data_IF_869563437563
#
_entry.id   IF_869563437563
#
_cell.length_a   1.000
_cell.length_b   1.000
_cell.length_c   1.000
_cell.angle_alpha   90.00
_cell.angle_beta   90.00
_cell.angle_gamma   90.00
#
_symmetry.space_group_name_H-M   'P 1'
#
loop_
_entity.id
_entity.type
_entity.pdbx_description
1 polymer ?
#
# COMPACT_ATOMS: atom_id res chain seq x y z
N UNK A 1 19.24 -3.81 -19.57
CA UNK A 1 20.60 -3.87 -18.52
C UNK A 1 20.27 -5.00 -17.44
N UNK A 2 20.52 -6.06 -17.22
CA UNK A 2 20.72 -6.82 -16.47
C UNK A 2 21.87 -6.65 -15.41
N UNK A 3 21.71 -5.73 -14.33
CA UNK A 3 22.47 -5.49 -13.51
C UNK A 3 22.06 -5.29 -12.50
N UNK A 4 23.19 -5.39 -11.27
CA UNK A 4 22.99 -4.94 -9.73
C UNK A 4 22.48 -3.50 -9.99
N UNK A 5 21.47 -2.82 -9.48
CA UNK A 5 21.15 -1.53 -9.73
C UNK A 5 21.77 -0.88 -8.56
N UNK A 6 22.00 -0.96 -7.38
CA UNK A 6 23.20 -0.56 -6.48
C UNK A 6 24.86 -0.29 -6.96
N UNK A 7 24.99 -1.04 -7.90
CA UNK A 7 26.27 -1.38 -8.85
C UNK A 7 26.13 -0.05 -10.05
N UNK A 8 25.32 0.19 -10.76
CA UNK A 8 24.42 0.43 -11.70
C UNK A 8 24.53 2.24 -11.09
N UNK A 9 23.83 2.30 -10.05
CA UNK A 9 23.77 3.87 -9.56
C UNK A 9 24.71 4.20 -9.39
N UNK A 10 25.76 3.53 -8.64
CA UNK A 10 26.88 4.47 -8.52
C UNK A 10 28.02 4.97 -9.64
N UNK A 11 27.49 4.15 -10.84
CA UNK A 11 28.48 4.28 -11.81
C UNK A 11 28.06 5.14 -12.47
N UNK A 12 26.75 5.25 -12.46
CA UNK A 12 25.75 6.61 -13.48
C UNK A 12 24.89 7.42 -13.09
N UNK A 13 25.30 9.00 -12.99
CA UNK A 13 24.61 9.94 -12.48
C UNK A 13 23.51 10.14 -12.99
N UNK A 14 21.98 10.02 -13.13
CA UNK A 14 21.04 10.03 -13.82
C UNK A 14 20.09 11.28 -13.01
N UNK A 15 19.89 12.31 -14.19
CA UNK A 15 19.42 13.61 -13.59
C UNK A 15 17.69 13.00 -13.46
N UNK A 16 17.30 12.21 -13.07
CA UNK A 16 16.12 11.80 -12.79
C UNK A 16 14.86 12.79 -11.89
N UNK A 17 13.65 13.19 -12.67
CA UNK A 17 12.33 14.00 -11.67
C UNK A 17 11.33 13.55 -11.64
N UNK A 18 11.69 12.03 -12.46
CA UNK A 18 10.23 11.42 -11.82
C UNK A 18 11.20 9.66 -11.69
N UNK A 19 10.58 8.92 -10.78
CA UNK A 19 10.96 7.72 -10.42
C UNK A 19 10.29 6.80 -9.80
N UNK A 20 9.92 5.85 -10.79
CA UNK A 20 9.32 4.68 -10.53
C UNK A 20 9.64 3.62 -10.22
N UNK A 21 9.80 2.58 -9.34
CA UNK A 21 10.22 1.28 -8.05
C UNK A 21 9.26 0.22 -8.23
N UNK A 22 9.67 -0.94 -8.52
CA UNK A 22 9.75 -2.28 -7.86
C UNK A 22 10.76 -3.03 -7.03
N UNK A 23 10.86 -2.85 -5.98
CA UNK A 23 12.26 -3.15 -5.30
C UNK A 23 11.57 -4.57 -4.96
N UNK A 24 12.60 -5.33 -5.03
CA UNK A 24 13.29 -7.00 -4.67
C UNK A 24 12.01 -6.82 -2.44
N UNK A 25 11.11 -7.14 -2.39
CA UNK A 25 10.88 -7.27 -1.14
C UNK A 25 11.53 -8.74 -0.20
N UNK A 26 12.73 -9.17 -0.55
CA UNK A 26 13.54 -10.10 0.29
C UNK A 26 15.18 -8.96 0.33
N UNK A 27 15.22 -8.56 -0.19
CA UNK A 27 15.97 -7.02 0.02
C UNK A 27 15.84 -6.82 0.98
N UNK A 28 17.17 -6.08 1.93
CA UNK A 28 17.42 -5.37 3.02
C UNK A 28 16.38 -4.62 3.64
N UNK A 29 15.64 -4.08 4.95
CA UNK A 29 14.91 -3.13 5.02
C UNK A 29 13.33 -3.67 4.12
N UNK A 30 13.68 -4.89 3.88
CA UNK A 30 12.25 -5.22 2.77
C UNK A 30 12.06 -4.70 1.39
N UNK A 31 13.35 -4.20 1.05
CA UNK A 31 13.59 -3.58 0.11
C UNK A 31 13.70 -2.02 -0.04
N UNK A 32 13.24 -1.47 0.80
CA UNK A 32 13.06 -0.06 1.38
C UNK A 32 14.77 0.84 1.20
N UNK A 33 15.81 -0.26 1.34
CA UNK A 33 17.02 0.42 0.94
C UNK A 33 17.60 0.43 -0.62
N UNK A 34 16.63 0.06 -1.07
CA UNK A 34 16.49 0.42 -2.92
C UNK A 34 16.02 1.62 -3.07
N UNK A 35 14.85 2.11 -2.43
CA UNK A 35 14.13 2.98 -1.93
C UNK A 35 14.97 4.22 -1.87
N UNK A 36 15.48 4.53 -0.54
CA UNK A 36 16.53 5.19 0.22
C UNK A 36 17.46 5.58 -1.12
N UNK A 37 18.33 4.47 -1.29
CA UNK A 37 19.34 4.81 -2.74
C UNK A 37 18.59 5.80 -3.39
N UNK A 38 17.87 5.27 -4.41
CA UNK A 38 17.11 5.42 -5.13
C UNK A 38 16.75 7.27 -5.13
N UNK A 39 16.04 7.79 -3.74
CA UNK A 39 15.61 8.86 -3.66
C UNK A 39 16.94 9.69 -3.25
N UNK A 40 17.74 9.12 -2.88
CA UNK A 40 19.39 10.03 -2.59
C UNK A 40 19.75 10.54 -3.85
N UNK A 41 19.77 10.16 -4.89
CA UNK A 41 20.12 10.44 -6.19
C UNK A 41 19.53 11.14 -7.16
N UNK A 42 18.69 11.86 -6.41
CA UNK A 42 17.27 12.98 -7.27
C UNK A 42 17.48 14.45 -6.23
N UNK A 43 17.43 15.10 -6.85
CA UNK A 43 17.60 16.17 -6.59
C UNK A 43 16.22 17.35 -6.14
N UNK A 44 15.26 16.47 -7.55
CA UNK A 44 13.85 16.94 -7.40
C UNK A 44 13.01 16.34 -7.86
N UNK A 45 11.84 16.49 -7.61
CA UNK A 45 10.81 15.72 -8.56
C UNK A 45 9.69 14.98 -7.51
N UNK A 46 9.54 13.53 -8.32
CA UNK A 46 8.56 12.97 -7.55
C UNK A 46 8.57 11.25 -7.82
N UNK A 47 8.65 10.46 -6.51
CA UNK A 47 8.95 9.21 -6.87
C UNK A 47 7.70 8.55 -6.74
N UNK A 48 7.27 7.16 -7.52
CA UNK A 48 6.58 5.99 -7.15
C UNK A 48 6.83 4.86 -7.09
N UNK A 49 6.71 4.28 -5.83
CA UNK A 49 6.93 3.00 -5.11
C UNK A 49 6.24 1.80 -5.08
N UNK A 50 5.65 0.99 -5.61
CA UNK A 50 5.13 -0.26 -5.69
C UNK A 50 6.26 -1.24 -4.51
N UNK A 51 5.39 -1.19 -2.94
CA UNK A 51 6.32 -1.98 -2.45
C UNK A 51 5.06 -3.15 -1.67
N UNK A 52 5.56 -3.62 -0.85
CA UNK A 52 4.78 -4.33 0.35
C UNK A 52 4.25 -3.42 1.43
N UNK A 53 3.00 -3.54 1.31
CA UNK A 53 2.43 -2.54 2.30
C UNK A 53 2.94 -2.14 3.76
N UNK A 54 3.10 -3.34 4.21
CA UNK A 54 3.87 -3.58 5.72
C UNK A 54 5.53 -3.89 5.59
N UNK A 55 6.17 -3.18 4.04
CA UNK A 55 7.48 -2.79 4.30
C UNK A 55 8.54 -1.85 5.06
N UNK A 56 7.70 -0.79 5.41
CA UNK A 56 7.80 0.02 6.64
C UNK A 56 7.61 -0.53 7.90
N UNK A 57 7.79 -1.50 8.13
CA UNK A 57 7.61 -1.99 9.62
C UNK A 57 9.12 -2.99 9.56
N UNK A 58 9.03 -3.11 11.31
CA UNK A 58 10.37 -4.32 11.79
C UNK A 58 11.69 -3.55 11.23
N UNK A 59 12.37 -4.08 9.86
CA UNK A 59 13.48 -4.32 9.30
C UNK A 59 13.36 -2.90 8.45
N UNK A 60 11.93 -2.75 8.39
CA UNK A 60 12.30 -1.09 7.00
C UNK A 60 12.30 0.01 7.95
N UNK A 61 11.99 -0.08 9.28
CA UNK A 61 11.21 1.36 9.91
C UNK A 61 12.87 1.90 9.89
N UNK A 62 13.67 1.51 10.01
CA UNK A 62 15.09 2.75 9.84
C UNK A 62 15.27 3.49 8.81
N UNK A 63 14.78 2.55 8.09
CA UNK A 63 14.41 3.04 6.65
C UNK A 63 13.78 4.37 6.34
N UNK A 64 12.50 4.10 6.53
CA UNK A 64 11.00 4.82 6.53
C UNK A 64 11.65 6.25 7.37
N UNK A 65 12.15 6.11 8.54
CA UNK A 65 12.54 7.29 9.27
C UNK A 65 12.98 7.69 8.38
N UNK A 66 14.68 7.62 8.03
CA UNK A 66 15.30 8.40 7.45
C UNK A 66 14.93 8.86 5.88
N UNK A 67 14.20 7.92 4.70
CA UNK A 67 13.34 8.75 4.04
C UNK A 67 12.87 10.07 3.94
N UNK A 68 11.58 9.73 5.73
CA UNK A 68 11.01 11.30 5.74
C UNK A 68 12.10 12.26 6.35
N UNK A 69 12.98 12.15 6.70
CA UNK A 69 14.13 13.24 6.56
C UNK A 69 14.56 13.90 5.67
N UNK A 70 14.11 13.70 4.63
CA UNK A 70 14.86 14.17 2.91
C UNK A 70 13.68 14.00 2.15
N UNK A 71 12.38 13.85 2.26
CA UNK A 71 11.56 13.23 1.79
C UNK A 71 10.09 13.26 2.06
N UNK A 72 9.07 13.96 1.31
CA UNK A 72 8.01 13.97 1.77
C UNK A 72 7.31 12.86 1.26
N UNK A 73 6.77 12.35 2.16
CA UNK A 73 5.46 11.24 1.76
C UNK A 73 4.15 12.22 1.15
N UNK A 74 3.15 12.19 -0.21
CA UNK A 74 2.46 12.65 -0.40
C UNK A 74 1.85 11.93 -0.90
N UNK A 75 1.60 10.61 -0.74
CA UNK A 75 0.09 9.65 -1.14
C UNK A 75 0.36 8.18 -0.51
N UNK A 76 -0.33 7.61 0.23
CA UNK A 76 -0.76 5.83 0.15
C UNK A 76 -1.46 4.96 -0.04
N UNK A 77 -1.46 4.99 -1.09
CA UNK A 77 -2.25 3.91 -1.89
C UNK A 77 -2.37 2.56 -1.61
N UNK A 78 -3.26 1.91 -0.79
CA UNK A 78 -3.39 0.76 -0.96
C UNK A 78 -4.47 0.04 -2.04
N UNK A 79 -3.37 -1.30 -2.36
CA UNK A 79 -3.64 -1.93 -3.57
C UNK A 79 -4.47 -3.18 -3.68
N UNK A 80 -5.24 -3.35 -4.61
CA UNK A 80 -6.21 -4.72 -4.69
C UNK A 80 -4.79 -5.88 -4.35
N UNK A 81 -5.33 -7.10 -3.65
CA UNK A 81 -4.69 -8.35 -2.98
C UNK A 81 -3.87 -8.61 -4.20
N UNK A 82 -4.48 -8.75 -5.16
CA UNK A 82 -4.58 -9.80 -6.22
C UNK A 82 -2.91 -9.06 -7.50
N UNK A 83 -2.84 -7.84 -6.88
CA UNK A 83 -1.31 -7.32 -8.23
C UNK A 83 -0.31 -8.10 -8.51
N UNK A 84 -0.25 -9.22 -7.27
CA UNK A 84 0.90 -10.20 -7.53
C UNK A 84 0.19 -11.77 -7.74
N UNK A 85 -0.95 -12.01 -7.99
CA UNK A 85 -1.42 -13.03 -8.34
C UNK A 85 -0.22 -14.36 -8.66
N UNK A 86 -0.58 -15.50 -8.83
CA UNK A 86 0.25 -16.43 -8.78
C UNK A 86 2.16 -16.44 -8.90
N UNK A 87 2.52 -15.17 -8.50
CA UNK A 87 3.61 -14.76 -7.96
C UNK A 87 3.99 -14.53 -6.53
N UNK A 88 3.11 -13.75 -5.42
CA UNK A 88 3.03 -13.56 -4.32
C UNK A 88 2.02 -12.94 -3.70
N UNK A 89 1.24 -13.77 -2.60
CA UNK A 89 0.02 -13.29 -2.23
C UNK A 89 0.02 -12.45 -0.73
N UNK A 90 0.89 -10.95 -1.46
CA UNK A 90 1.41 -10.29 -0.80
C UNK A 90 0.57 -8.50 -0.77
N UNK A 91 0.10 -8.57 -0.01
CA UNK A 91 -0.41 -7.36 0.31
C UNK A 91 0.25 -6.31 -0.45
N UNK A 92 0.36 -5.49 -1.36
CA UNK A 92 0.86 -3.79 -1.61
C UNK A 92 0.47 -2.84 -1.78
N UNK A 93 1.02 -1.69 -1.45
CA UNK A 93 1.07 -0.11 -1.63
C UNK A 93 1.42 0.48 -2.94
N UNK A 94 1.11 1.57 -3.30
CA UNK A 94 1.87 2.65 -3.91
C UNK A 94 2.06 3.42 -2.87
N UNK A 95 3.35 4.11 -2.71
CA UNK A 95 3.81 5.25 -1.59
C UNK A 95 4.60 6.36 -2.81
N UNK A 96 4.18 7.56 -2.99
CA UNK A 96 3.89 8.56 -3.47
C UNK A 96 5.03 9.37 -2.90
N UNK A 97 5.90 9.76 -3.24
CA UNK A 97 7.13 11.18 -2.56
C UNK A 97 7.43 12.41 -3.32
N UNK A 98 7.41 13.64 -2.75
CA UNK A 98 7.92 14.55 -3.16
C UNK A 98 9.54 14.56 -2.66
N UNK A 99 10.25 14.66 -3.41
CA UNK A 99 11.51 13.85 -3.32
C UNK A 99 12.54 15.36 -2.90
N UNK A 100 13.58 15.47 -1.93
CA UNK A 100 14.56 16.96 -1.63
C UNK A 100 13.61 17.47 -0.61
N UNK A 101 12.64 17.15 -0.22
CA UNK A 101 11.49 18.22 0.96
C UNK A 101 11.40 16.91 1.97
N UNK A 102 11.84 17.55 3.25
CA UNK A 102 11.55 16.58 4.45
C UNK A 102 10.25 16.86 4.53
N UNK A 103 9.70 15.72 5.50
CA UNK A 103 7.92 15.71 5.61
C UNK A 103 8.17 16.45 7.17
N UNK A 104 7.60 17.56 7.37
CA UNK A 104 7.12 18.30 8.12
C UNK A 104 6.08 17.44 8.94
N UNK A 105 5.73 17.64 10.19
CA UNK A 105 4.67 17.05 11.40
C UNK A 105 3.38 17.33 11.17
N UNK A 106 2.84 18.74 10.04
CA UNK A 106 1.80 18.87 9.83
C UNK A 106 1.69 18.47 8.32
N UNK A 107 2.58 18.37 7.51
CA UNK A 107 2.46 17.76 6.37
C UNK A 107 0.91 16.80 6.25
N UNK A 108 0.08 16.49 5.26
CA UNK A 108 -1.08 15.64 5.21
C UNK A 108 -0.29 14.81 3.88
N UNK A 109 -0.80 13.61 4.12
CA UNK A 109 -0.85 12.84 3.44
C UNK A 109 -1.99 11.80 2.83
N UNK A 110 -2.26 11.75 1.59
CA UNK A 110 -3.69 11.28 0.81
C UNK A 110 -3.44 9.89 0.97
N UNK A 111 -4.15 8.70 1.33
CA UNK A 111 -4.56 7.84 1.98
C UNK A 111 -5.73 7.24 1.02
N UNK A 112 -5.53 6.14 -0.14
CA UNK A 112 -6.64 5.92 -1.29
C UNK A 112 -6.83 4.35 -0.74
N UNK A 113 -8.01 4.04 -0.46
CA UNK A 113 -8.32 2.53 -0.50
C UNK A 113 -8.70 2.09 -1.92
N UNK A 114 -7.28 1.81 -2.92
CA UNK A 114 -8.01 1.36 -4.12
C UNK A 114 -8.13 -0.28 -4.38
N UNK A 115 -8.65 -1.15 -3.29
CA UNK A 115 -8.61 -2.46 -3.36
C UNK A 115 -9.32 -2.82 -4.18
N UNK A 116 -10.25 -2.04 -5.04
CA UNK A 116 -10.62 -2.40 -6.42
C UNK A 116 -10.29 -1.47 -7.25
N UNK A 117 -9.23 -1.94 -8.30
CA UNK A 117 -9.05 -1.03 -8.90
C UNK A 117 -9.61 -1.14 -10.87
N UNK A 118 -10.71 -1.76 -11.03
CA UNK A 118 -11.31 -2.28 -12.07
C UNK A 118 -10.71 -3.35 -12.93
N UNK A 119 -10.11 -4.11 -12.41
CA UNK A 119 -9.58 -5.59 -12.82
C UNK A 119 -9.94 -6.56 -12.28
N UNK A 120 -9.47 -7.72 -13.01
CA UNK A 120 -10.06 -9.20 -12.87
C UNK A 120 -8.69 -9.69 -13.02
N UNK A 121 -8.04 -10.68 -11.55
CA UNK A 121 -6.73 -11.04 -12.68
C UNK A 121 -6.45 -12.41 -12.07
N UNK A 122 -6.55 -13.27 -12.93
CA UNK A 122 -6.71 -14.96 -12.37
C UNK A 122 -4.91 -15.12 -13.06
N UNK A 123 -4.79 -16.24 -12.11
CA UNK A 123 -3.45 -16.66 -12.32
C UNK A 123 -3.66 -18.16 -13.47
N UNK A 124 -2.96 -18.35 -14.16
CA UNK A 124 -3.07 -19.24 -15.24
C UNK A 124 -2.40 -20.90 -14.23
N UNK A 125 -3.46 -22.05 -14.75
CA UNK A 125 -3.18 -23.17 -14.15
C UNK A 125 -1.85 -23.66 -14.63
N UNK A 126 -1.14 -23.33 -15.35
CA UNK A 126 0.23 -24.24 -16.41
C UNK A 126 1.49 -22.95 -16.43
N UNK A 127 1.18 -21.89 -15.84
CA UNK A 127 2.51 -20.79 -15.38
C UNK A 127 2.05 -19.80 -14.46
N UNK A 128 3.08 -19.72 -13.49
CA UNK A 128 3.14 -18.73 -12.38
C UNK A 128 3.81 -17.65 -13.18
N UNK A 129 4.24 -17.51 -14.24
CA UNK A 129 4.32 -15.90 -14.71
C UNK A 129 2.99 -15.17 -15.26
N UNK A 130 2.44 -15.65 -15.95
CA UNK A 130 0.91 -15.42 -16.91
C UNK A 130 0.01 -15.12 -16.17
N UNK A 131 0.16 -13.64 -15.79
CA UNK A 131 -1.38 -13.44 -15.32
C UNK A 131 -2.26 -12.86 -16.67
N UNK A 132 -3.45 -13.32 -16.67
CA UNK A 132 -5.15 -13.33 -17.11
C UNK A 132 -5.40 -11.62 -16.81
N UNK A 133 -4.98 -10.53 -17.32
CA UNK A 133 -5.73 -8.87 -17.12
C UNK A 133 -6.75 -8.89 -17.53
N UNK A 134 -8.25 -8.55 -16.81
CA UNK A 134 -9.32 -8.34 -17.98
C UNK A 134 -9.70 -6.55 -17.30
N UNK A 135 -9.88 -5.60 -17.97
CA UNK A 135 -10.73 -5.10 -17.57
C UNK A 135 -12.22 -6.19 -17.47
N UNK A 136 -12.77 -5.23 -16.14
CA UNK A 136 -14.08 -5.43 -15.57
C UNK A 136 -14.88 -4.56 -14.94
N UNK A 137 -14.39 -3.42 -14.42
CA UNK A 137 -15.01 -2.19 -13.69
C UNK A 137 -14.29 -0.88 -14.36
N UNK A 138 -14.37 -0.66 -15.53
CA UNK A 138 -14.03 0.85 -15.61
C UNK A 138 -12.40 1.26 -15.37
N UNK A 139 -11.38 -0.10 -15.13
CA UNK A 139 -10.17 0.63 -14.27
C UNK A 139 -9.55 1.84 -15.05
N UNK A 140 -9.71 2.10 -15.95
CA UNK A 140 -9.45 3.48 -16.64
C UNK A 140 -9.59 4.85 -16.06
N UNK A 141 -10.85 4.50 -15.95
CA UNK A 141 -11.76 5.95 -15.38
C UNK A 141 -11.12 5.95 -13.78
N UNK A 142 -10.98 4.88 -12.90
CA UNK A 142 -10.68 4.62 -11.85
C UNK A 142 -8.99 5.33 -11.38
N UNK A 143 -8.10 5.08 -11.96
CA UNK A 143 -6.91 5.43 -12.44
C UNK A 143 -7.17 6.84 -12.18
N UNK A 144 -7.77 7.52 -13.30
CA UNK A 144 -7.90 8.84 -13.44
C UNK A 144 -8.21 9.44 -12.05
N UNK A 145 -9.53 8.75 -11.49
CA UNK A 145 -10.30 9.44 -10.09
C UNK A 145 -8.91 9.34 -9.38
N UNK A 146 -8.22 8.41 -9.08
CA UNK A 146 -6.99 8.07 -7.83
C UNK A 146 -5.84 9.80 -8.32
N UNK A 147 -5.55 9.79 -9.57
CA UNK A 147 -4.78 11.02 -9.70
C UNK A 147 -5.24 12.19 -9.58
N UNK A 148 -6.24 12.37 -10.07
CA UNK A 148 -7.09 13.54 -9.65
C UNK A 148 -7.28 13.77 -8.04
N UNK A 149 -7.24 12.74 -7.57
CA UNK A 149 -7.45 12.89 -6.06
C UNK A 149 -5.87 13.20 -4.96
N UNK A 150 -4.92 12.45 -5.74
CA UNK A 150 -3.51 12.12 -5.06
C UNK A 150 -2.94 13.84 -5.69
N UNK A 151 -3.59 14.60 -6.93
CA UNK A 151 -3.06 15.88 -7.49
C UNK A 151 -3.77 16.85 -6.46
N UNK A 152 -5.02 16.99 -5.95
CA UNK A 152 -5.76 17.63 -5.19
C UNK A 152 -6.54 18.32 -5.97
N UNK A 153 -7.15 17.38 -7.40
CA UNK A 153 -7.86 17.97 -8.36
C UNK A 153 -8.77 17.92 -7.87
N UNK A 154 -10.34 18.04 -8.40
CA UNK A 154 -11.62 17.50 -8.36
C UNK A 154 -11.95 16.33 -9.63
N UNK A 155 -12.37 15.30 -8.89
CA UNK A 155 -11.91 13.99 -10.10
C UNK A 155 -13.71 14.31 -10.79
N UNK A 156 -13.70 13.32 -12.11
CA UNK A 156 -14.91 13.61 -12.17
C UNK A 156 -15.64 11.72 -12.01
N UNK A 157 -15.31 10.85 -11.17
CA UNK A 157 -15.72 10.10 -11.04
C UNK A 157 -15.92 9.93 -9.79
N UNK A 158 -16.60 9.16 -8.93
CA UNK A 158 -16.70 8.91 -7.18
C UNK A 158 -16.72 7.19 -6.85
N UNK A 159 -16.14 6.66 -7.43
CA UNK A 159 -15.55 5.33 -7.26
C UNK A 159 -15.04 5.26 -5.68
N UNK A 160 -14.18 6.10 -5.41
CA UNK A 160 -13.57 6.43 -3.77
C UNK A 160 -14.32 6.90 -2.90
N UNK A 161 -15.53 7.20 -3.37
CA UNK A 161 -16.73 8.02 -1.98
C UNK A 161 -15.96 7.21 -0.66
N UNK A 162 -15.96 7.91 0.08
CA UNK A 162 -15.57 7.46 1.62
C UNK A 162 -14.14 6.65 1.72
N UNK A 163 -13.43 6.05 0.46
CA UNK A 163 -12.51 5.65 0.57
C UNK A 163 -11.09 6.27 0.50
N UNK A 164 -11.17 7.62 0.97
CA UNK A 164 -10.09 9.09 0.93
C UNK A 164 -10.15 9.21 2.17
N UNK A 165 -8.60 9.43 2.85
CA UNK A 165 -8.56 9.30 4.12
C UNK A 165 -7.32 10.82 3.75
N UNK A 166 -7.06 12.30 4.42
CA UNK A 166 -6.21 13.16 4.33
C UNK A 166 -5.73 13.09 5.90
N UNK A 167 -4.34 12.84 6.35
CA UNK A 167 -4.02 12.60 7.79
C UNK A 167 -2.48 12.74 7.74
N UNK A 168 -2.21 13.54 9.03
CA UNK A 168 -0.59 13.59 9.47
C UNK A 168 -0.31 12.15 9.53
N UNK A 169 1.30 11.86 9.04
CA UNK A 169 1.85 10.29 9.94
C UNK A 169 2.92 11.28 10.69
N UNK A 170 3.34 9.95 11.48
CA UNK A 170 4.17 10.26 12.47
C UNK A 170 5.55 9.96 11.75
N UNK A 171 6.91 10.79 12.52
CA UNK A 171 7.81 11.24 12.21
C UNK A 171 8.50 9.95 11.87
N UNK A 172 7.99 9.09 12.39
CA UNK A 172 9.01 7.51 13.11
C UNK A 172 8.56 6.72 11.63
N UNK A 173 7.53 6.99 10.78
CA UNK A 173 7.92 5.84 9.63
C UNK A 173 6.84 5.19 9.92
N UNK A 174 5.99 4.81 11.17
CA UNK A 174 5.48 3.35 10.99
C UNK A 174 4.22 3.26 10.60
N UNK A 175 3.46 4.17 10.45
CA UNK A 175 1.77 4.68 10.21
C UNK A 175 1.70 4.98 8.50
N UNK A 176 2.49 4.07 7.64
CA UNK A 176 2.28 4.61 6.33
C UNK A 176 1.28 3.96 5.14
N UNK A 177 0.44 2.70 6.21
CA UNK A 177 -0.53 2.07 5.52
C UNK A 177 -1.92 2.69 5.67
N UNK A 178 -3.00 2.65 4.91
CA UNK A 178 -4.03 3.08 4.79
C UNK A 178 -5.10 2.56 5.97
N UNK A 179 -4.93 1.08 6.37
CA UNK A 179 -5.78 0.64 7.40
C UNK A 179 -5.38 1.48 8.58
N UNK A 180 -3.87 1.66 9.02
CA UNK A 180 -3.59 2.47 10.27
C UNK A 180 -4.41 3.86 10.50
N UNK A 181 -5.29 4.39 9.48
CA UNK A 181 -5.81 5.62 9.40
C UNK A 181 -7.41 5.94 9.22
N UNK A 182 -8.16 4.48 9.21
CA UNK A 182 -8.78 4.13 8.52
C UNK A 182 -9.86 3.79 10.32
N UNK A 183 -10.96 5.51 10.56
CA UNK A 183 -11.58 5.19 11.50
C UNK A 183 -12.33 3.79 11.18
N UNK A 184 -12.30 3.31 12.27
CA UNK A 184 -13.44 1.71 12.46
C UNK A 184 -13.98 2.13 13.92
N UNK A 185 -15.64 2.33 13.24
CA UNK A 185 -16.25 2.08 14.08
C UNK A 185 -17.11 1.09 14.74
N UNK A 186 -16.35 0.84 15.92
CA UNK A 186 -16.23 -0.26 16.41
C UNK A 186 -17.33 -0.62 17.62
N UNK A 187 -18.45 0.22 17.83
CA UNK A 187 -19.12 0.42 18.41
C UNK A 187 -20.53 -1.00 17.97
N UNK A 188 -20.69 -1.58 19.23
CA UNK A 188 -21.36 -2.75 19.08
C UNK A 188 -22.55 -2.67 18.79
N UNK A 189 -22.78 -2.58 17.42
CA UNK A 189 -24.65 -3.31 17.03
C UNK A 189 -25.60 -4.33 17.76
N UNK A 190 -26.90 -4.14 17.44
CA UNK A 190 -27.70 -5.37 18.21
C UNK A 190 -27.30 -6.56 17.32
N UNK A 191 -26.99 -6.35 15.77
CA UNK A 191 -26.64 -7.97 15.47
C UNK A 191 -25.43 -8.45 15.61
N UNK A 192 -24.44 -7.34 15.94
CA UNK A 192 -23.19 -8.13 16.76
C UNK A 192 -23.92 -9.00 18.03
N UNK A 193 -23.98 -8.61 18.50
CA UNK A 193 -24.62 -8.93 20.27
C UNK A 193 -25.35 -9.99 20.11
N UNK A 194 -26.28 -10.31 19.05
CA UNK A 194 -27.07 -11.69 18.64
C UNK A 194 -26.06 -12.57 18.08
N UNK A 195 -25.24 -12.01 17.03
CA UNK A 195 -24.58 -13.01 16.73
C UNK A 195 -23.38 -14.06 17.59
N UNK A 196 -22.96 -12.97 18.23
CA UNK A 196 -22.04 -13.75 20.04
C UNK A 196 -22.79 -14.40 20.41
N UNK A 197 -24.14 -14.08 21.04
CA UNK A 197 -25.08 -14.92 21.93
C UNK A 197 -25.12 -16.54 21.00
N UNK A 198 -25.70 -16.12 19.65
CA UNK A 198 -25.60 -16.97 19.41
C UNK A 198 -24.52 -18.59 18.74
N UNK A 199 -23.69 -17.96 18.91
CA UNK A 199 -22.14 -18.59 18.94
C UNK A 199 -22.30 -19.24 20.08
N UNK A 200 -22.26 -18.19 21.02
CA UNK A 200 -21.85 -18.84 22.44
C UNK A 200 -22.83 -20.02 22.80
N UNK A 201 -24.03 -20.24 22.33
CA UNK A 201 -24.96 -20.98 22.75
C UNK A 201 -24.43 -22.02 22.12
N UNK A 202 -24.41 -21.81 20.92
CA UNK A 202 -23.73 -23.05 19.82
C UNK A 202 -22.75 -23.65 20.50
N UNK A 203 -21.58 -23.31 21.21
CA UNK A 203 -20.79 -24.42 21.50
C UNK A 203 -21.12 -24.93 23.07
N UNK A 204 -21.85 -23.94 23.76
CA UNK A 204 -22.29 -24.36 24.72
C UNK A 204 -23.11 -25.71 24.43
N UNK A 205 -23.94 -26.00 23.66
CA UNK A 205 -24.57 -27.15 23.10
C UNK A 205 -24.26 -28.06 22.76
N UNK A 206 -22.79 -27.98 22.39
CA UNK A 206 -21.89 -28.96 21.77
C UNK A 206 -21.02 -29.55 23.11
N UNK A 207 -20.27 -28.92 23.74
CA UNK A 207 -20.33 -28.93 25.18
C UNK A 207 -21.08 -29.95 25.68
N UNK A 208 -22.57 -29.44 26.55
CA UNK A 208 -23.21 -30.32 27.10
C UNK A 208 -23.33 -32.00 26.31
N UNK A 209 -23.18 -31.71 25.13
CA UNK A 209 -23.74 -33.03 24.25
C UNK A 209 -22.45 -33.92 24.31
N UNK A 210 -21.00 -33.52 24.44
CA UNK A 210 -19.76 -34.24 24.33
C UNK A 210 -19.65 -34.92 25.97
N UNK A 211 -20.63 -33.89 27.17
CA UNK A 211 -20.44 -34.55 28.21
C UNK A 211 -21.62 -35.29 28.76
N UNK A 212 -22.42 -35.96 27.48
CA UNK A 212 -23.82 -36.63 27.77
C UNK A 212 -23.17 -37.81 27.36
N UNK A 213 -22.18 -38.85 26.61
CA UNK A 213 -21.66 -39.96 26.17
C UNK A 213 -20.67 -40.33 26.87
#
# INVERSE_FOLDING_TARGET
YKADSHKVYKKYNFPATVFLLNPPYSADGNGFNFVEEALSRMTHGYAAILIKENAGSGEGLPYTKRILKNNTLVASIHMPKDVFIGMAGVQVAIYLFKVARPHEKDDLVTFVDMSNDGYKRQARKKSSQDVNLREDDKPKQRYEEVEAIVLGKKPKTNFYAGKVIKDTISLEGNDWTYMQHKVIDATPKEDDFKKTVAEYLSWKMSQLLEKGN
#
